data_IF_390195433166
#
_entry.id   IF_390195433166
#
_cell.length_a   1.000
_cell.length_b   1.000
_cell.length_c   1.000
_cell.angle_alpha   90.00
_cell.angle_beta   90.00
_cell.angle_gamma   90.00
#
_symmetry.space_group_name_H-M   'P 1'
#
loop_
_entity.id
_entity.type
_entity.pdbx_description
1 polymer ?
2 polymer ?
3 non-polymer ?
4 water ?
#
# COMPACT_ATOMS: atom_id res chain seq x y z
N UNK A 1 6.88 16.67 16.26
CA UNK A 1 5.66 16.87 15.48
C UNK A 1 4.86 15.56 15.25
N UNK A 2 5.55 14.53 14.79
CA UNK A 2 5.02 13.17 14.78
C UNK A 2 6.06 12.35 15.54
N UNK A 3 5.76 12.02 16.80
CA UNK A 3 6.72 11.35 17.68
C UNK A 3 7.06 9.95 17.21
N UNK A 4 6.11 9.29 16.57
CA UNK A 4 6.34 7.94 16.05
C UNK A 4 7.33 8.01 14.89
N UNK A 5 7.08 8.91 13.94
CA UNK A 5 7.97 9.10 12.81
C UNK A 5 9.36 9.46 13.32
N UNK A 6 9.42 10.36 14.30
CA UNK A 6 10.69 10.82 14.87
C UNK A 6 11.51 9.68 15.48
N UNK A 7 10.85 8.79 16.20
CA UNK A 7 11.49 7.59 16.72
C UNK A 7 12.09 6.72 15.58
N UNK A 8 11.30 6.49 14.54
CA UNK A 8 11.77 5.70 13.40
C UNK A 8 13.05 6.29 12.81
N UNK A 9 13.07 7.62 12.66
CA UNK A 9 14.21 8.32 12.04
C UNK A 9 15.42 8.21 12.95
N UNK A 10 15.18 8.20 14.25
CA UNK A 10 16.27 8.10 15.19
C UNK A 10 16.87 6.72 15.08
N UNK A 11 16.01 5.72 14.97
CA UNK A 11 16.45 4.34 14.83
C UNK A 11 17.28 4.14 13.57
N UNK A 13 18.94 6.28 11.99
CA UNK A 13 20.22 6.94 12.19
C UNK A 13 21.19 6.03 12.95
N UNK A 14 20.72 5.41 14.02
CA UNK A 14 21.53 4.46 14.78
C UNK A 14 22.07 3.35 13.88
N UNK A 15 21.23 2.85 13.00
CA UNK A 15 21.66 1.74 12.15
C UNK A 15 22.72 2.23 11.15
N UNK A 16 22.52 3.44 10.63
CA UNK A 16 23.50 3.97 9.68
C UNK A 16 24.82 4.18 10.37
N UNK A 17 24.76 4.62 11.61
CA UNK A 17 25.97 4.78 12.40
C UNK A 17 26.64 3.42 12.62
N UNK A 18 25.84 2.41 12.92
CA UNK A 18 26.38 1.08 13.18
C UNK A 18 27.17 0.51 11.96
N UNK A 19 26.63 0.70 10.76
CA UNK A 19 27.30 0.18 9.57
C UNK A 19 28.09 1.25 8.83
N UNK A 20 28.12 2.45 9.42
CA UNK A 20 28.96 3.57 8.94
C UNK A 20 28.66 4.05 7.52
N UNK A 21 27.40 4.37 7.23
CA UNK A 21 27.04 4.85 5.92
C UNK A 21 26.35 6.19 6.07
N UNK A 22 26.50 7.06 5.08
CA UNK A 22 25.77 8.32 5.09
C UNK A 22 25.40 8.76 3.69
N UNK A 23 24.26 8.28 3.21
CA UNK A 23 23.68 8.52 1.89
C UNK A 23 23.18 9.96 1.77
N UNK A 25 20.62 11.00 0.03
CA UNK A 25 19.16 11.00 0.05
C UNK A 25 18.57 11.01 1.47
N UNK A 26 17.33 11.50 1.58
CA UNK A 26 16.63 11.55 2.86
C UNK A 26 15.80 10.30 3.09
N UNK A 27 15.70 9.91 4.37
CA UNK A 27 14.85 8.82 4.78
C UNK A 27 13.45 9.01 4.19
N UNK A 28 12.80 7.94 3.76
CA UNK A 28 11.42 8.00 3.36
C UNK A 28 11.20 8.41 1.93
N UNK A 29 12.28 8.62 1.19
CA UNK A 29 12.18 9.01 -0.20
C UNK A 29 12.58 7.86 -1.12
N UNK A 30 12.00 7.84 -2.32
CA UNK A 30 12.36 6.86 -3.35
C UNK A 30 13.87 6.77 -3.68
N UNK A 31 14.55 7.92 -3.88
CA UNK A 31 15.98 7.77 -4.16
C UNK A 31 16.72 7.14 -2.99
N UNK A 32 16.20 7.30 -1.77
CA UNK A 32 16.81 6.64 -0.62
C UNK A 32 16.57 5.15 -0.71
N UNK A 33 15.34 4.79 -1.05
CA UNK A 33 14.98 3.39 -1.29
C UNK A 33 15.82 2.78 -2.41
N UNK A 34 15.98 3.53 -3.50
CA UNK A 34 16.76 3.03 -4.62
C UNK A 34 18.20 2.80 -4.16
N UNK A 35 18.68 3.67 -3.27
CA UNK A 35 20.03 3.56 -2.76
C UNK A 35 20.25 2.33 -1.87
N UNK A 36 19.33 2.08 -0.95
CA UNK A 36 19.37 0.86 -0.13
C UNK A 36 19.38 -0.37 -1.03
N UNK A 37 18.60 -0.32 -2.10
CA UNK A 37 18.49 -1.45 -3.00
C UNK A 37 19.83 -1.72 -3.65
N UNK A 38 20.54 -0.68 -4.07
CA UNK A 38 21.89 -0.87 -4.61
C UNK A 38 22.88 -1.39 -3.57
N UNK A 40 22.42 -3.09 -0.93
CA UNK A 40 22.13 -4.48 -0.58
C UNK A 40 22.65 -5.46 -1.63
N UNK A 41 22.47 -5.09 -2.90
CA UNK A 41 22.91 -5.92 -4.01
C UNK A 41 24.42 -6.04 -3.99
N UNK A 42 25.08 -4.92 -3.74
CA UNK A 42 26.54 -4.87 -3.73
C UNK A 42 27.09 -5.71 -2.58
N UNK A 43 26.40 -5.70 -1.45
CA UNK A 43 26.87 -6.42 -0.26
C UNK A 43 26.81 -7.92 -0.50
N UNK A 44 25.79 -8.36 -1.22
CA UNK A 44 25.70 -9.77 -1.60
C UNK A 44 26.80 -10.12 -2.58
N UNK A 45 27.10 -9.21 -3.51
CA UNK A 45 28.19 -9.45 -4.44
C UNK A 45 29.51 -9.56 -3.70
N UNK A 46 29.92 -8.48 -3.06
CA UNK A 46 31.14 -8.48 -2.26
C UNK A 46 31.06 -9.40 -1.04
N UNK A 47 29.90 -9.99 -0.78
CA UNK A 47 29.75 -10.87 0.36
C UNK A 47 29.99 -10.18 1.70
N UNK A 48 29.59 -8.91 1.81
CA UNK A 48 29.67 -8.21 3.10
C UNK A 48 28.38 -8.39 3.89
N UNK A 49 28.41 -9.27 4.88
CA UNK A 49 27.20 -9.65 5.57
C UNK A 49 26.59 -8.50 6.37
N UNK A 50 27.42 -7.78 7.12
CA UNK A 50 26.95 -6.62 7.89
C UNK A 50 26.19 -5.62 7.01
N UNK A 51 26.80 -5.21 5.90
CA UNK A 51 26.16 -4.25 5.00
C UNK A 51 24.84 -4.76 4.42
N UNK A 52 24.80 -6.06 4.10
CA UNK A 52 23.60 -6.62 3.48
C UNK A 52 22.42 -6.62 4.41
N UNK A 53 22.61 -7.13 5.62
CA UNK A 53 21.52 -7.18 6.61
C UNK A 53 21.08 -5.77 7.05
N UNK A 54 22.04 -4.88 7.28
CA UNK A 54 21.69 -3.51 7.61
C UNK A 54 20.82 -2.90 6.51
N UNK A 55 21.22 -3.05 5.25
CA UNK A 55 20.40 -2.51 4.15
C UNK A 55 19.01 -3.17 4.15
N UNK A 56 18.99 -4.48 4.31
CA UNK A 56 17.72 -5.20 4.39
C UNK A 56 16.81 -4.62 5.45
N UNK A 57 17.32 -4.44 6.67
CA UNK A 57 16.52 -3.87 7.75
C UNK A 57 16.13 -2.42 7.52
N UNK A 58 17.08 -1.63 7.00
CA UNK A 58 16.81 -0.21 6.73
C UNK A 58 15.63 -0.09 5.76
N UNK A 59 15.56 -1.02 4.79
CA UNK A 59 14.43 -1.05 3.87
C UNK A 59 13.10 -1.26 4.60
N UNK A 60 13.08 -2.13 5.61
CA UNK A 60 11.85 -2.37 6.37
C UNK A 60 11.40 -1.09 7.09
N UNK A 61 12.35 -0.37 7.65
CA UNK A 61 12.05 0.91 8.27
C UNK A 61 11.62 1.99 7.24
N UNK A 62 12.26 2.03 6.08
CA UNK A 62 11.85 2.98 5.04
C UNK A 62 10.41 2.68 4.62
N UNK A 63 10.10 1.39 4.47
CA UNK A 63 8.73 0.97 4.18
C UNK A 63 7.72 1.43 5.24
N UNK A 64 8.07 1.25 6.51
CA UNK A 64 7.22 1.72 7.60
C UNK A 64 6.99 3.23 7.55
N UNK A 65 8.03 3.99 7.21
CA UNK A 65 7.89 5.44 7.03
C UNK A 65 6.83 5.80 5.98
N UNK A 66 6.82 5.06 4.87
CA UNK A 66 5.89 5.33 3.79
C UNK A 66 4.47 4.94 4.15
N UNK A 67 4.31 3.86 4.91
CA UNK A 67 2.98 3.48 5.37
C UNK A 67 2.48 4.51 6.37
N UNK A 68 3.38 4.94 7.25
CA UNK A 68 3.02 5.95 8.22
C UNK A 68 2.50 7.21 7.54
N UNK A 69 3.21 7.61 6.49
CA UNK A 69 2.90 8.82 5.78
C UNK A 69 1.61 8.73 4.97
N UNK A 70 1.24 7.55 4.50
CA UNK A 70 0.14 7.44 3.56
C UNK A 70 -1.11 6.73 4.09
N UNK A 71 -0.92 5.87 5.09
CA UNK A 71 -2.04 5.19 5.70
C UNK A 71 -1.71 5.51 7.16
N UNK A 72 -2.15 4.67 8.10
CA UNK A 72 -1.86 4.87 9.53
C UNK A 72 -0.60 4.37 10.26
N UNK A 73 -0.32 5.03 11.37
CA UNK A 73 0.72 4.67 12.32
C UNK A 73 0.64 3.21 12.75
N UNK A 74 -0.56 2.74 13.07
CA UNK A 74 -0.73 1.35 13.50
C UNK A 74 -0.28 0.37 12.42
N UNK A 75 -0.55 0.67 11.16
CA UNK A 75 -0.11 -0.21 10.09
C UNK A 75 1.41 -0.19 9.91
N UNK A 76 2.03 0.95 10.17
CA UNK A 76 3.49 1.04 10.03
C UNK A 76 4.11 0.21 11.15
N UNK A 77 3.58 0.36 12.36
CA UNK A 77 4.05 -0.45 13.47
C UNK A 77 3.91 -1.93 13.20
N UNK A 78 2.77 -2.35 12.64
CA UNK A 78 2.58 -3.76 12.35
C UNK A 78 3.55 -4.30 11.31
N UNK A 79 3.84 -3.49 10.29
CA UNK A 79 4.85 -3.86 9.30
C UNK A 79 6.21 -4.21 9.96
N UNK A 80 6.62 -3.42 10.94
CA UNK A 80 7.93 -3.64 11.59
C UNK A 80 7.90 -4.81 12.56
N UNK A 81 6.88 -4.84 13.41
CA UNK A 81 6.68 -5.92 14.35
C UNK A 81 6.68 -7.29 13.69
N UNK A 82 5.91 -7.41 12.60
CA UNK A 82 5.82 -8.69 11.88
C UNK A 82 7.20 -9.09 11.37
N UNK A 83 7.92 -8.11 10.84
CA UNK A 83 9.24 -8.42 10.29
C UNK A 83 10.16 -8.91 11.40
N UNK A 84 10.24 -8.18 12.50
CA UNK A 84 11.09 -8.61 13.62
C UNK A 84 10.62 -9.91 14.29
N UNK A 85 9.30 -10.13 14.29
CA UNK A 85 8.77 -11.40 14.77
C UNK A 85 9.26 -12.56 13.89
N UNK A 86 9.36 -12.32 12.59
CA UNK A 86 9.84 -13.37 11.70
C UNK A 86 11.33 -13.60 11.87
N UNK A 87 12.07 -12.52 12.07
CA UNK A 87 13.51 -12.64 12.22
C UNK A 87 13.82 -13.43 13.50
N UNK A 88 13.08 -13.12 14.56
CA UNK A 88 13.27 -13.78 15.83
C UNK A 88 13.01 -15.27 15.65
N UNK A 89 11.91 -15.57 14.97
CA UNK A 89 11.51 -16.95 14.74
C UNK A 89 12.57 -17.71 13.97
N UNK A 90 12.96 -17.20 12.81
CA UNK A 90 13.88 -17.96 11.97
C UNK A 90 15.34 -17.92 12.40
N UNK A 91 15.75 -16.93 13.18
CA UNK A 91 17.16 -16.78 13.48
C UNK A 91 17.55 -16.93 14.96
N UNK A 92 16.61 -16.67 15.87
CA UNK A 92 16.96 -16.68 17.30
C UNK A 92 16.46 -17.92 17.99
N UNK A 93 15.89 -18.86 17.23
CA UNK A 93 15.52 -20.16 17.77
C UNK A 93 15.57 -21.26 16.72
N UNK A 99 23.20 -21.11 15.74
CA UNK A 99 22.61 -20.74 14.47
C UNK A 99 23.43 -19.71 13.73
N UNK A 100 23.03 -19.41 12.49
CA UNK A 100 23.75 -18.44 11.68
C UNK A 100 23.40 -17.03 12.13
N UNK A 101 23.36 -16.82 13.44
CA UNK A 101 23.10 -15.50 14.01
C UNK A 101 24.39 -14.78 14.39
N UNK A 102 24.53 -13.54 13.92
CA UNK A 102 25.73 -12.74 14.22
C UNK A 102 25.48 -11.35 14.86
N UNK A 103 26.55 -10.57 14.97
CA UNK A 103 26.53 -9.29 15.68
C UNK A 103 25.53 -8.29 15.12
N UNK A 104 25.42 -8.25 13.80
CA UNK A 104 24.47 -7.38 13.16
C UNK A 104 23.04 -7.81 13.46
N UNK A 105 22.74 -9.10 13.36
CA UNK A 105 21.40 -9.59 13.76
C UNK A 105 21.05 -9.23 15.19
N UNK A 106 21.97 -9.50 16.11
CA UNK A 106 21.75 -9.15 17.52
C UNK A 106 21.52 -7.65 17.67
N UNK A 107 22.40 -6.85 17.08
CA UNK A 107 22.29 -5.41 17.19
C UNK A 107 20.95 -4.87 16.67
N UNK A 108 20.53 -5.34 15.51
CA UNK A 108 19.32 -4.83 14.91
C UNK A 108 18.12 -5.25 15.74
N UNK A 110 17.99 -6.15 18.93
CA UNK A 110 17.91 -5.48 20.23
C UNK A 110 17.50 -4.01 20.08
N UNK A 111 18.06 -3.33 19.09
CA UNK A 111 17.63 -1.96 18.81
C UNK A 111 16.10 -1.82 18.66
N UNK A 112 15.48 -2.71 17.91
CA UNK A 112 14.03 -2.69 17.77
C UNK A 112 13.30 -3.00 19.09
N UNK A 113 13.72 -4.07 19.77
CA UNK A 113 13.11 -4.40 21.05
C UNK A 113 13.22 -3.26 22.07
N UNK A 114 14.33 -2.52 22.07
CA UNK A 114 14.44 -1.34 22.92
C UNK A 114 13.33 -0.33 22.67
N UNK A 115 12.88 -0.25 21.43
CA UNK A 115 11.97 0.81 21.06
C UNK A 115 10.54 0.32 20.90
N UNK A 116 10.38 -0.99 20.97
CA UNK A 116 9.11 -1.62 20.57
C UNK A 116 7.91 -1.14 21.39
N UNK A 117 8.11 -0.99 22.69
CA UNK A 117 6.98 -0.66 23.55
C UNK A 117 6.57 0.80 23.42
N UNK A 118 7.52 1.68 23.12
CA UNK A 118 7.16 3.07 22.91
C UNK A 118 6.47 3.21 21.54
N UNK A 119 6.99 2.51 20.54
CA UNK A 119 6.43 2.51 19.21
C UNK A 119 5.00 1.97 19.27
N UNK A 120 4.83 0.90 20.03
CA UNK A 120 3.52 0.27 20.19
C UNK A 120 2.51 1.25 20.79
N UNK A 121 2.92 1.90 21.87
CA UNK A 121 2.04 2.81 22.58
C UNK A 121 1.74 4.07 21.78
N UNK A 122 2.71 4.54 20.99
CA UNK A 122 2.43 5.65 20.06
C UNK A 122 1.42 5.18 19.03
N UNK A 123 1.62 3.98 18.51
CA UNK A 123 0.69 3.42 17.55
C UNK A 123 -0.72 3.25 18.10
N UNK A 124 -0.84 3.02 19.41
CA UNK A 124 -2.15 2.77 20.02
C UNK A 124 -2.90 4.06 20.29
N UNK A 125 -2.19 5.18 20.33
CA UNK A 125 -2.83 6.45 20.57
C UNK A 125 -3.73 6.80 19.39
N UNK A 126 -4.99 7.13 19.69
CA UNK A 126 -5.97 7.51 18.68
C UNK A 126 -5.51 8.79 17.98
N UNK A 127 -5.39 8.74 16.67
CA UNK A 127 -4.88 9.84 15.89
C UNK A 127 -5.91 10.20 14.84
N UNK A 128 -5.90 11.45 14.39
CA UNK A 128 -6.76 11.87 13.29
C UNK A 128 -6.19 11.39 11.98
N UNK A 129 -7.07 11.11 11.03
CA UNK A 129 -6.63 10.62 9.75
C UNK A 129 -5.95 11.77 9.00
N UNK A 130 -4.89 11.44 8.27
CA UNK A 130 -4.20 12.42 7.42
C UNK A 130 -5.11 12.77 6.23
N UNK A 131 -4.74 13.82 5.48
CA UNK A 131 -5.55 14.28 4.36
C UNK A 131 -5.69 13.26 3.23
N UNK A 132 -4.63 12.49 2.97
CA UNK A 132 -4.65 11.46 1.93
C UNK A 132 -5.77 10.45 2.16
N UNK A 133 -5.83 9.94 3.38
CA UNK A 133 -6.76 8.89 3.76
C UNK A 133 -8.16 9.45 3.87
N UNK A 134 -8.25 10.72 4.23
CA UNK A 134 -9.53 11.41 4.34
C UNK A 134 -10.16 11.56 2.98
N UNK A 135 -9.34 11.90 2.00
CA UNK A 135 -9.82 12.09 0.64
C UNK A 135 -10.23 10.75 0.06
N UNK A 136 -9.53 9.69 0.48
CA UNK A 136 -9.81 8.33 0.00
C UNK A 136 -11.15 7.90 0.58
N UNK A 137 -11.34 8.16 1.87
CA UNK A 137 -12.57 7.81 2.57
C UNK A 137 -13.79 8.49 1.95
N UNK A 138 -13.73 9.81 1.80
CA UNK A 138 -14.84 10.54 1.19
C UNK A 138 -15.17 10.08 -0.23
N UNK A 139 -14.15 9.72 -1.00
CA UNK A 139 -14.36 9.21 -2.35
C UNK A 139 -15.10 7.87 -2.33
N UNK A 140 -14.65 6.96 -1.48
CA UNK A 140 -15.30 5.66 -1.36
C UNK A 140 -16.74 5.82 -0.87
N UNK A 142 -18.79 8.54 -0.78
CA UNK A 142 -19.70 9.21 -1.70
C UNK A 142 -20.10 8.30 -2.86
N UNK A 143 -19.13 7.55 -3.39
CA UNK A 143 -19.42 6.64 -4.50
C UNK A 143 -20.37 5.53 -4.05
N UNK A 144 -20.10 4.94 -2.89
CA UNK A 144 -20.94 3.86 -2.38
C UNK A 144 -22.35 4.24 -2.01
N UNK A 145 -22.54 5.41 -1.42
CA UNK A 145 -23.88 5.87 -1.10
C UNK A 145 -24.63 6.16 -2.40
N UNK A 146 -23.95 6.78 -3.35
CA UNK A 146 -24.57 7.15 -4.62
C UNK A 146 -24.98 5.96 -5.50
N UNK A 147 -24.11 4.97 -5.66
CA UNK A 147 -24.36 3.85 -6.59
C UNK A 147 -24.84 2.57 -5.90
N UNK A 148 -24.75 2.57 -4.58
CA UNK A 148 -25.39 1.55 -3.75
C UNK A 148 -25.00 0.14 -4.18
N UNK A 149 -25.99 -0.73 -4.41
CA UNK A 149 -25.68 -2.13 -4.70
C UNK A 149 -24.88 -2.42 -5.98
N UNK A 150 -24.75 -1.43 -6.85
CA UNK A 150 -23.92 -1.61 -8.05
C UNK A 150 -22.47 -1.07 -7.91
N UNK A 151 -22.17 -0.48 -6.75
CA UNK A 151 -20.80 -0.09 -6.44
C UNK A 151 -19.84 -1.27 -6.63
N UNK A 152 -18.92 -1.14 -7.57
CA UNK A 152 -17.91 -2.15 -7.79
C UNK A 152 -16.59 -1.45 -8.11
N UNK A 153 -15.65 -1.47 -7.17
CA UNK A 153 -14.44 -0.69 -7.34
C UNK A 153 -13.10 -1.37 -7.20
N UNK A 154 -12.11 -0.75 -7.82
CA UNK A 154 -10.73 -1.16 -7.62
C UNK A 154 -9.94 0.05 -7.15
N UNK A 155 -9.17 -0.12 -6.09
CA UNK A 155 -8.19 0.89 -5.70
C UNK A 155 -6.84 0.31 -6.07
N UNK A 156 -6.06 1.04 -6.87
CA UNK A 156 -4.67 0.67 -7.16
C UNK A 156 -3.74 1.37 -6.19
N UNK A 157 -2.77 0.65 -5.63
CA UNK A 157 -1.74 1.28 -4.81
C UNK A 157 -0.35 0.80 -5.28
N UNK A 158 0.71 1.42 -4.76
CA UNK A 158 2.08 1.09 -5.16
C UNK A 158 2.61 -0.25 -4.68
N UNK A 159 2.27 -0.66 -3.46
CA UNK A 159 2.96 -1.78 -2.84
C UNK A 159 1.97 -2.77 -2.27
N UNK A 160 2.42 -4.00 -2.04
CA UNK A 160 1.64 -5.04 -1.39
C UNK A 160 1.24 -4.65 0.04
N UNK A 161 2.20 -4.10 0.79
CA UNK A 161 1.94 -3.74 2.19
C UNK A 161 0.91 -2.61 2.28
N UNK A 162 0.93 -1.72 1.29
CA UNK A 162 -0.08 -0.67 1.21
C UNK A 162 -1.51 -1.22 0.96
N UNK A 163 -1.64 -2.14 0.02
CA UNK A 163 -2.91 -2.76 -0.28
C UNK A 163 -3.48 -3.48 0.93
N UNK A 164 -2.67 -4.29 1.58
CA UNK A 164 -3.06 -4.94 2.82
C UNK A 164 -3.46 -3.94 3.93
N UNK A 165 -2.63 -2.91 4.14
CA UNK A 165 -2.97 -1.89 5.15
C UNK A 165 -4.29 -1.17 4.82
N UNK A 166 -4.49 -0.81 3.57
CA UNK A 166 -5.74 -0.16 3.20
C UNK A 166 -6.95 -1.05 3.47
N UNK A 167 -6.80 -2.34 3.22
CA UNK A 167 -7.85 -3.29 3.53
C UNK A 167 -8.14 -3.37 5.05
N UNK A 168 -7.08 -3.36 5.87
CA UNK A 168 -7.25 -3.45 7.33
C UNK A 168 -7.98 -2.23 7.86
N UNK A 169 -7.59 -1.08 7.35
CA UNK A 169 -8.23 0.18 7.65
C UNK A 169 -9.72 0.20 7.32
N UNK A 170 -10.11 -0.43 6.22
CA UNK A 170 -11.52 -0.47 5.88
C UNK A 170 -12.26 -1.28 6.94
N UNK A 171 -11.70 -2.43 7.27
CA UNK A 171 -12.27 -3.36 8.23
C UNK A 171 -12.36 -2.74 9.60
N UNK A 172 -11.32 -2.01 9.99
CA UNK A 172 -11.31 -1.31 11.26
C UNK A 172 -12.34 -0.19 11.34
N UNK A 173 -12.92 0.20 10.20
CA UNK A 173 -13.84 1.33 10.18
C UNK A 173 -15.26 0.95 9.72
N UNK A 174 -16.14 0.74 10.68
CA UNK A 174 -17.46 0.15 10.46
C UNK A 174 -18.40 0.92 9.52
N UNK A 175 -18.24 2.25 9.45
CA UNK A 175 -19.00 3.10 8.52
C UNK A 175 -18.90 2.63 7.06
N UNK A 176 -17.73 2.11 6.69
CA UNK A 176 -17.57 1.56 5.35
C UNK A 176 -18.53 0.40 5.15
N UNK A 177 -18.54 -0.52 6.10
CA UNK A 177 -19.41 -1.68 6.05
C UNK A 177 -20.86 -1.25 5.98
N UNK A 178 -21.20 -0.16 6.68
CA UNK A 178 -22.59 0.28 6.76
C UNK A 178 -23.12 0.87 5.45
N UNK A 179 -22.23 1.24 4.52
CA UNK A 179 -22.68 1.68 3.19
C UNK A 179 -22.44 0.59 2.15
N UNK A 180 -22.12 -0.61 2.61
CA UNK A 180 -22.05 -1.74 1.70
C UNK A 180 -20.65 -2.25 1.32
N UNK A 181 -19.61 -1.49 1.70
CA UNK A 181 -18.27 -1.85 1.30
C UNK A 181 -17.84 -3.24 1.79
N UNK A 182 -17.44 -4.09 0.86
CA UNK A 182 -16.72 -5.32 1.24
C UNK A 182 -15.43 -5.41 0.43
N UNK A 183 -14.31 -5.19 1.12
CA UNK A 183 -13.03 -5.01 0.45
C UNK A 183 -12.10 -6.18 0.67
N UNK A 184 -11.12 -6.33 -0.21
CA UNK A 184 -10.11 -7.36 -0.05
C UNK A 184 -8.89 -6.95 -0.83
N UNK A 185 -7.70 -7.24 -0.30
CA UNK A 185 -6.50 -6.92 -1.04
C UNK A 185 -6.22 -7.97 -2.12
N UNK A 186 -5.47 -7.59 -3.15
CA UNK A 186 -5.16 -8.48 -4.26
C UNK A 186 -3.70 -8.25 -4.69
N UNK A 187 -2.84 -9.25 -4.52
CA UNK A 187 -1.41 -9.07 -4.76
C UNK A 187 -0.78 -10.28 -5.47
N UNK A 188 0.43 -10.11 -5.96
CA UNK A 188 1.09 -11.10 -6.81
C UNK A 188 1.62 -12.33 -6.11
N UNK A 189 2.02 -13.32 -6.91
CA UNK A 189 2.45 -14.61 -6.38
C UNK A 189 3.94 -14.70 -6.17
N UNK A 190 4.69 -13.81 -6.83
CA UNK A 190 6.15 -13.89 -6.79
C UNK A 190 6.66 -13.46 -5.43
N UNK A 191 7.86 -13.90 -5.07
CA UNK A 191 8.42 -13.55 -3.77
C UNK A 191 8.85 -12.10 -3.77
N UNK A 192 8.58 -11.40 -2.68
CA UNK A 192 9.02 -10.02 -2.49
C UNK A 192 9.57 -9.89 -1.09
N UNK A 193 10.63 -9.12 -0.91
CA UNK A 193 11.14 -8.87 0.45
C UNK A 193 10.14 -8.04 1.25
N UNK A 194 9.31 -7.28 0.52
CA UNK A 194 8.45 -6.28 1.14
C UNK A 194 7.22 -6.88 1.83
N UNK A 195 6.83 -8.09 1.44
CA UNK A 195 5.52 -8.65 1.85
C UNK A 195 5.35 -10.10 1.37
N UNK A 196 4.53 -10.87 2.08
CA UNK A 196 4.13 -12.22 1.65
C UNK A 196 3.46 -12.22 0.27
N UNK A 197 3.49 -13.35 -0.44
CA UNK A 197 2.77 -13.43 -1.72
C UNK A 197 1.34 -13.93 -1.53
N UNK A 199 -1.02 -16.77 -3.62
CA UNK A 199 -0.97 -17.73 -4.73
C UNK A 199 -1.92 -17.35 -5.86
N UNK A 200 -1.63 -17.83 -7.06
CA UNK A 200 -2.48 -17.62 -8.23
C UNK A 200 -3.90 -18.15 -7.95
N UNK A 201 -3.97 -19.25 -7.21
CA UNK A 201 -5.22 -19.79 -6.74
C UNK A 201 -6.02 -18.82 -5.87
N UNK A 202 -5.39 -18.34 -4.81
CA UNK A 202 -6.03 -17.33 -3.96
C UNK A 202 -6.50 -16.10 -4.76
N UNK A 203 -5.62 -15.61 -5.65
CA UNK A 203 -5.97 -14.50 -6.55
C UNK A 203 -7.25 -14.79 -7.32
N UNK A 204 -7.34 -15.99 -7.88
CA UNK A 204 -8.49 -16.36 -8.70
C UNK A 204 -9.78 -16.40 -7.86
N UNK A 205 -9.65 -16.82 -6.61
CA UNK A 205 -10.80 -16.88 -5.70
C UNK A 205 -11.26 -15.47 -5.38
N UNK A 206 -10.31 -14.61 -5.01
CA UNK A 206 -10.64 -13.24 -4.69
C UNK A 206 -11.38 -12.56 -5.86
N UNK A 207 -10.79 -12.67 -7.05
CA UNK A 207 -11.39 -12.08 -8.24
C UNK A 207 -12.80 -12.65 -8.50
N UNK A 208 -12.95 -13.96 -8.29
CA UNK A 208 -14.25 -14.63 -8.44
C UNK A 208 -15.25 -14.01 -7.48
N UNK A 209 -14.82 -13.76 -6.26
CA UNK A 209 -15.72 -13.15 -5.28
C UNK A 209 -16.07 -11.72 -5.69
N UNK A 210 -15.15 -11.05 -6.35
CA UNK A 210 -15.42 -9.70 -6.86
C UNK A 210 -16.41 -9.78 -8.02
N UNK A 211 -16.28 -10.79 -8.88
CA UNK A 211 -17.25 -11.00 -9.95
C UNK A 211 -18.68 -11.23 -9.42
N UNK A 212 -18.82 -12.02 -8.34
CA UNK A 212 -20.14 -12.35 -7.79
C UNK A 212 -20.70 -11.25 -6.90
N UNK A 213 -19.85 -10.33 -6.46
CA UNK A 213 -20.25 -9.24 -5.60
C UNK A 213 -20.07 -9.53 -4.11
N UNK A 214 -19.53 -10.71 -3.78
CA UNK A 214 -19.14 -11.04 -2.41
C UNK A 214 -18.07 -10.08 -1.89
N UNK A 215 -17.28 -9.56 -2.83
CA UNK A 215 -16.32 -8.48 -2.57
C UNK A 215 -16.70 -7.40 -3.56
N UNK A 216 -16.62 -6.13 -3.15
CA UNK A 216 -16.99 -5.08 -4.10
C UNK A 216 -15.99 -3.94 -4.17
N UNK A 217 -14.89 -4.12 -3.46
CA UNK A 217 -13.81 -3.16 -3.50
C UNK A 217 -12.48 -3.90 -3.40
N UNK A 218 -11.82 -4.06 -4.55
CA UNK A 218 -10.51 -4.70 -4.61
C UNK A 218 -9.47 -3.64 -4.40
N UNK A 219 -8.46 -3.97 -3.59
CA UNK A 219 -7.32 -3.09 -3.38
C UNK A 219 -6.10 -3.84 -3.88
N UNK A 220 -5.58 -3.40 -5.02
CA UNK A 220 -4.62 -4.20 -5.74
C UNK A 220 -3.34 -3.43 -5.96
N UNK A 221 -2.26 -4.16 -6.25
CA UNK A 221 -1.08 -3.54 -6.82
C UNK A 221 -1.28 -3.40 -8.33
N UNK A 222 -0.51 -2.49 -8.93
CA UNK A 222 -0.62 -2.19 -10.34
C UNK A 222 -0.18 -3.37 -11.20
N UNK A 223 0.70 -4.19 -10.64
CA UNK A 223 1.11 -5.42 -11.30
C UNK A 223 0.07 -6.45 -10.96
N UNK A 224 -1.16 -6.15 -11.37
CA UNK A 224 -2.27 -7.08 -11.33
C UNK A 224 -3.17 -6.80 -12.54
N UNK A 225 -3.12 -5.56 -13.02
CA UNK A 225 -4.04 -5.05 -14.04
C UNK A 225 -4.24 -5.94 -15.27
N UNK A 226 -3.35 -6.90 -15.50
CA UNK A 226 -3.50 -7.81 -16.65
C UNK A 226 -4.80 -8.63 -16.59
N UNK A 227 -5.13 -9.12 -15.40
CA UNK A 227 -6.29 -9.98 -15.24
C UNK A 227 -7.36 -9.36 -14.38
N UNK A 228 -7.50 -8.04 -14.45
CA UNK A 228 -8.51 -7.32 -13.69
C UNK A 228 -9.46 -6.54 -14.59
N UNK A 229 -9.51 -6.92 -15.85
CA UNK A 229 -10.38 -6.23 -16.80
C UNK A 229 -11.82 -6.76 -16.70
N UNK A 230 -12.49 -6.30 -15.66
CA UNK A 230 -13.83 -6.73 -15.32
C UNK A 230 -14.80 -5.60 -15.60
N UNK A 231 -15.57 -5.76 -16.67
CA UNK A 231 -16.50 -4.75 -17.17
C UNK A 231 -17.42 -4.14 -16.12
N UNK A 232 -17.73 -4.88 -15.06
CA UNK A 232 -18.72 -4.41 -14.10
C UNK A 232 -18.18 -3.38 -13.12
N UNK A 233 -16.86 -3.23 -13.09
CA UNK A 233 -16.25 -2.20 -12.26
C UNK A 233 -16.74 -0.79 -12.64
N UNK A 234 -17.21 -0.03 -11.66
CA UNK A 234 -17.75 1.29 -11.98
C UNK A 234 -16.98 2.40 -11.28
N UNK A 235 -15.92 2.03 -10.57
CA UNK A 235 -15.00 3.03 -10.07
C UNK A 235 -13.57 2.48 -9.93
N UNK A 236 -12.59 3.31 -10.31
CA UNK A 236 -11.19 2.99 -10.09
C UNK A 236 -10.52 4.17 -9.38
N UNK A 237 -9.85 3.90 -8.27
CA UNK A 237 -9.14 4.94 -7.54
C UNK A 237 -7.65 4.65 -7.54
N UNK A 238 -6.88 5.62 -7.99
CA UNK A 238 -5.43 5.48 -8.03
C UNK A 238 -4.90 6.24 -6.80
N UNK A 239 -4.28 5.51 -5.88
CA UNK A 239 -3.94 6.12 -4.60
C UNK A 239 -2.45 6.27 -4.56
N UNK A 240 -1.99 7.49 -4.77
CA UNK A 240 -0.56 7.79 -4.67
C UNK A 240 0.32 7.01 -5.61
N UNK A 241 -0.10 6.85 -6.86
CA UNK A 241 0.72 6.16 -7.85
C UNK A 241 1.81 7.08 -8.34
N UNK A 242 1.52 8.38 -8.35
CA UNK A 242 2.48 9.38 -8.80
C UNK A 242 2.75 10.42 -7.71
N UNK A 243 3.96 10.41 -7.18
CA UNK A 243 4.35 11.35 -6.13
C UNK A 243 5.53 12.22 -6.58
N UNK B 1 -19.63 -3.22 -21.95
CA UNK B 1 -19.95 -1.81 -22.07
C UNK B 1 -21.30 -1.44 -21.48
N UNK B 2 -21.69 -0.17 -21.60
CA UNK B 2 -23.03 0.25 -21.20
C UNK B 2 -23.16 1.46 -20.29
N UNK B 3 -22.10 1.82 -19.56
CA UNK B 3 -22.16 2.94 -18.63
C UNK B 3 -20.83 3.71 -18.49
N UNK B 4 -20.78 4.64 -17.55
CA UNK B 4 -19.55 5.37 -17.25
C UNK B 4 -18.88 4.83 -16.00
N UNK B 5 -17.60 4.52 -16.15
CA UNK B 5 -16.73 4.16 -15.04
C UNK B 5 -16.02 5.43 -14.56
N UNK B 6 -16.22 5.75 -13.28
CA UNK B 6 -15.63 6.93 -12.67
C UNK B 6 -14.16 6.64 -12.35
N UNK B 7 -13.29 7.59 -12.68
CA UNK B 7 -11.85 7.40 -12.54
C UNK B 7 -11.30 8.46 -11.62
N UNK B 8 -10.44 8.04 -10.71
CA UNK B 8 -9.85 8.97 -9.76
C UNK B 8 -8.35 8.80 -9.69
N UNK B 9 -7.68 9.90 -9.42
CA UNK B 9 -6.26 9.89 -9.17
C UNK B 9 -6.09 10.72 -7.92
N UNK B 10 -5.60 10.10 -6.86
CA UNK B 10 -5.33 10.84 -5.63
C UNK B 10 -3.83 10.92 -5.44
N UNK B 11 -3.30 12.13 -5.47
CA UNK B 11 -1.87 12.32 -5.32
C UNK B 11 -1.59 13.41 -4.32
N UNK B 12 -0.34 13.59 -3.95
CA UNK B 12 -0.03 14.57 -2.94
C UNK B 12 1.39 15.09 -3.02
N UNK B 13 1.60 16.21 -2.36
CA UNK B 13 2.92 16.74 -2.06
C UNK B 13 2.94 17.05 -0.57
N UNK B 14 3.73 16.30 0.19
CA UNK B 14 3.64 16.36 1.65
C UNK B 14 2.30 15.78 2.07
N UNK B 15 1.47 16.60 2.71
CA UNK B 15 0.11 16.17 2.99
C UNK B 15 -0.90 17.06 2.27
N UNK B 16 -0.43 17.78 1.26
CA UNK B 16 -1.34 18.55 0.41
C UNK B 16 -1.86 17.68 -0.74
N UNK B 17 -3.14 17.37 -0.68
CA UNK B 17 -3.73 16.39 -1.56
C UNK B 17 -4.43 17.03 -2.76
N UNK B 18 -4.20 16.46 -3.94
CA UNK B 18 -4.96 16.85 -5.12
C UNK B 18 -5.64 15.60 -5.70
N UNK B 19 -6.92 15.75 -6.03
CA UNK B 19 -7.67 14.68 -6.63
C UNK B 19 -8.00 15.07 -8.06
N UNK B 20 -7.71 14.18 -9.00
CA UNK B 20 -8.22 14.33 -10.36
C UNK B 20 -9.30 13.28 -10.60
N UNK B 21 -10.36 13.67 -11.30
CA UNK B 21 -11.43 12.75 -11.60
C UNK B 21 -12.02 12.99 -12.98
N UNK B 22 -12.47 11.92 -13.61
CA UNK B 22 -13.03 11.96 -14.95
C UNK B 22 -13.82 10.67 -15.19
N UNK B 23 -14.26 10.45 -16.41
CA UNK B 23 -15.06 9.28 -16.73
C UNK B 23 -14.50 8.51 -17.92
N UNK B 24 -14.59 7.19 -17.84
CA UNK B 24 -14.26 6.32 -18.96
C UNK B 24 -15.50 5.53 -19.35
N UNK B 25 -15.59 5.12 -20.62
CA UNK B 25 -16.66 4.21 -21.04
C UNK B 25 -16.45 2.85 -20.38
N UNK B 26 -17.53 2.16 -19.99
CA UNK B 26 -17.41 0.93 -19.21
C UNK B 26 -16.79 -0.20 -20.03
N UNK B 27 -16.69 0.01 -21.34
CA UNK B 27 -16.11 -0.97 -22.23
C UNK B 27 -14.58 -0.84 -22.31
N UNK B 28 -14.05 0.29 -21.85
CA UNK B 28 -12.63 0.56 -22.00
C UNK B 28 -11.79 -0.20 -20.97
N UNK B 29 -10.48 -0.36 -21.24
CA UNK B 29 -9.61 -1.12 -20.33
C UNK B 29 -9.44 -0.51 -18.92
N UNK B 30 -9.36 -1.38 -17.93
CA UNK B 30 -9.06 -0.93 -16.58
C UNK B 30 -7.55 -0.82 -16.40
N UNK B 31 -7.06 0.38 -16.09
CA UNK B 31 -5.61 0.56 -16.03
C UNK B 31 -5.18 1.44 -14.87
N UNK B 32 -4.01 1.12 -14.31
CA UNK B 32 -3.43 1.93 -13.25
C UNK B 32 -3.03 3.28 -13.82
N UNK B 33 -2.60 3.27 -15.07
CA UNK B 33 -2.22 4.51 -15.74
C UNK B 33 -3.44 5.39 -15.83
N UNK B 34 -3.24 6.71 -15.85
CA UNK B 34 -4.35 7.64 -15.88
C UNK B 34 -4.77 7.90 -17.32
N UNK B 35 -5.66 7.07 -17.84
CA UNK B 35 -6.00 7.19 -19.25
C UNK B 35 -7.44 7.64 -19.52
N UNK B 36 -7.59 8.33 -20.63
CA UNK B 36 -8.86 8.76 -21.15
C UNK B 36 -9.11 7.92 -22.41
N UNK B 37 -10.05 6.97 -22.35
CA UNK B 37 -10.33 6.12 -23.49
C UNK B 37 -11.61 6.53 -24.24
N UNK B 38 -11.74 6.07 -25.48
CA UNK B 38 -12.97 6.25 -26.26
C UNK B 38 -13.77 4.94 -26.27
N UNK B 39 -15.07 5.03 -26.53
CA UNK B 39 -15.96 3.86 -26.45
C UNK B 39 -15.89 2.99 -27.70
N UNK B 40 -15.72 1.69 -27.52
CA UNK B 40 -15.66 0.78 -28.65
C UNK B 40 -16.90 -0.12 -28.75
N UNK B 41 -17.67 -0.21 -27.67
CA UNK B 41 -18.86 -1.05 -27.64
C UNK B 41 -20.09 -0.34 -28.20
N UNK B 42 -19.99 0.98 -28.34
CA UNK B 42 -21.04 1.80 -28.96
C UNK B 42 -22.35 1.89 -28.18
N UNK B 43 -22.41 1.25 -27.01
CA UNK B 43 -23.59 1.33 -26.16
C UNK B 43 -23.40 2.31 -25.00
N UNK B 44 -22.17 2.80 -24.83
CA UNK B 44 -21.87 3.74 -23.74
C UNK B 44 -22.34 5.16 -24.05
N UNK B 45 -23.00 5.80 -23.06
CA UNK B 45 -23.51 7.18 -23.16
C UNK B 45 -22.40 8.22 -23.33
N UNK B 46 -22.75 9.43 -23.75
CA UNK B 46 -21.75 10.48 -23.95
C UNK B 46 -21.39 11.16 -22.64
N UNK B 47 -22.38 11.41 -21.80
CA UNK B 47 -22.14 11.96 -20.47
C UNK B 47 -23.00 11.26 -19.41
N UNK B 48 -22.60 11.35 -18.15
CA UNK B 48 -23.44 10.90 -17.06
C UNK B 48 -23.65 12.03 -16.06
N UNK B 49 -24.38 11.76 -14.97
CA UNK B 49 -24.59 12.76 -13.93
C UNK B 49 -23.27 13.27 -13.38
N UNK B 50 -22.27 12.40 -13.35
CA UNK B 50 -20.97 12.71 -12.75
C UNK B 50 -20.09 13.63 -13.59
N UNK B 51 -20.22 13.55 -14.90
CA UNK B 51 -19.47 14.45 -15.77
C UNK B 51 -20.38 15.45 -16.47
N UNK B 52 -21.46 15.82 -15.77
CA UNK B 52 -22.55 16.67 -16.28
C UNK B 52 -23.44 15.94 -17.29
#
# INVERSE_FOLDING_TARGET
EDLFKDRLLEIXTNIQTFCQISPXSDFGTQPYEQWLIQXEKKAARDGNRKDRVCAEHLKKYNEALQINDTIRRIDAYNHLKTFYNDEKEKKFEVLSGSGSLDESDIFLXTLFLRNKKILKKLAENPEYENEKLTKLRNTIXEHFTRTEESARGIIFTKTRQSAYALSQWITDNKKFAEVGVKAHHLIGAGHSSEFKPXTQNEQREVISKFRTGKINLLIATTVAEEGLDIKECNIVIRYGLVT
GGFHRREYSIGWVGDEVKVTEWCNPSCSPITAAARRFECTCHQCPVTCSECE
#
